data_IF_813714508603
#
_entry.id   IF_813714508603
#
_cell.length_a   1.000
_cell.length_b   1.000
_cell.length_c   1.000
_cell.angle_alpha   90.00
_cell.angle_beta   90.00
_cell.angle_gamma   90.00
#
_symmetry.space_group_name_H-M   'P 1'
#
loop_
_entity.id
_entity.type
_entity.pdbx_description
1 polymer ?
#
# COMPACT_ATOMS: atom_id res chain seq x y z
N UNK A 1 -57.32 26.27 52.32
CA UNK A 1 -57.48 26.30 50.66
C UNK A 1 -56.55 25.80 49.62
N UNK A 2 -56.31 24.32 48.85
CA UNK A 2 -55.08 23.95 48.57
C UNK A 2 -54.90 24.39 47.37
N UNK A 3 -53.39 24.45 47.25
CA UNK A 3 -52.88 25.15 45.80
C UNK A 3 -52.84 24.44 44.95
N UNK A 4 -52.80 25.07 43.63
CA UNK A 4 -52.59 24.46 42.33
C UNK A 4 -51.25 24.03 41.59
N UNK A 5 -50.86 22.82 41.52
CA UNK A 5 -50.19 21.81 41.21
C UNK A 5 -49.96 21.97 39.50
N UNK A 6 -49.07 22.91 39.29
CA UNK A 6 -49.03 22.71 37.44
C UNK A 6 -48.48 21.52 37.15
N UNK A 7 -49.12 20.56 36.05
CA UNK A 7 -48.51 19.74 35.06
C UNK A 7 -47.82 19.89 34.66
N UNK A 8 -46.67 19.78 34.28
CA UNK A 8 -45.25 19.78 33.27
C UNK A 8 -45.64 18.79 32.61
N UNK A 9 -46.28 19.17 31.20
CA UNK A 9 -45.89 18.08 30.18
C UNK A 9 -44.52 17.39 29.39
N UNK A 10 -44.40 16.18 29.78
CA UNK A 10 -42.83 15.97 29.46
C UNK A 10 -42.99 16.08 27.63
N UNK A 11 -42.22 16.50 26.88
CA UNK A 11 -41.87 16.41 25.47
C UNK A 11 -41.54 14.63 24.45
N UNK A 12 -42.52 14.53 23.92
CA UNK A 12 -42.29 13.26 22.95
C UNK A 12 -41.33 13.10 22.43
N UNK A 13 -40.64 11.93 22.54
CA UNK A 13 -39.54 11.51 22.06
C UNK A 13 -39.59 11.98 19.87
N UNK A 14 -38.59 12.39 19.97
CA UNK A 14 -38.55 12.13 18.29
C UNK A 14 -38.39 11.04 17.41
N UNK A 15 -38.26 11.38 15.99
CA UNK A 15 -38.75 9.94 15.08
C UNK A 15 -37.19 9.48 15.26
N UNK A 16 -36.86 7.79 14.91
CA UNK A 16 -35.85 7.38 14.79
C UNK A 16 -34.69 8.08 13.07
N UNK A 17 -34.13 8.89 13.74
CA UNK A 17 -32.49 8.85 12.55
C UNK A 17 -32.65 7.63 11.62
N UNK A 18 -32.96 7.56 10.83
CA UNK A 18 -32.59 6.20 9.97
C UNK A 18 -31.18 6.84 9.33
N UNK A 19 -30.04 5.81 9.84
CA UNK A 19 -28.49 5.67 9.70
C UNK A 19 -28.70 5.31 8.00
N UNK A 20 -28.02 6.20 7.58
CA UNK A 20 -28.32 5.79 5.95
C UNK A 20 -27.22 4.67 5.69
N UNK A 21 -27.54 3.63 4.19
CA UNK A 21 -26.14 2.54 3.92
C UNK A 21 -25.28 3.20 4.75
N UNK A 22 -24.28 2.23 5.59
CA UNK A 22 -22.42 2.47 5.39
C UNK A 22 -22.03 2.69 4.07
N UNK A 23 -21.06 3.28 3.61
CA UNK A 23 -20.52 3.20 2.19
C UNK A 23 -19.70 2.04 1.84
N UNK A 24 -20.25 1.81 0.88
CA UNK A 24 -19.88 0.61 -0.04
C UNK A 24 -18.64 0.20 0.09
N UNK A 25 -18.05 -0.49 1.48
CA UNK A 25 -17.17 -1.47 1.52
C UNK A 25 -16.37 -1.34 0.56
N UNK A 26 -15.26 -1.42 -0.24
CA UNK A 26 -14.36 -1.44 -1.61
C UNK A 26 -14.26 -3.31 -1.56
N UNK A 27 -14.58 -4.13 -2.59
CA UNK A 27 -14.36 -5.27 -2.48
C UNK A 27 -13.15 -5.40 -1.95
N UNK A 28 -12.41 -6.09 -1.27
CA UNK A 28 -11.58 -6.81 -0.81
C UNK A 28 -11.31 -7.73 -2.05
N UNK A 29 -9.45 -7.90 -2.03
CA UNK A 29 -9.20 -8.22 -3.53
C UNK A 29 -9.12 -9.78 -2.90
N UNK A 30 -9.99 -10.43 -3.77
CA UNK A 30 -10.15 -12.17 -3.31
C UNK A 30 -8.73 -12.49 -3.79
N UNK A 31 -8.60 -13.39 -2.75
CA UNK A 31 -7.14 -14.13 -2.92
C UNK A 31 -7.07 -15.34 -4.33
N UNK A 32 -5.81 -14.67 -5.01
CA UNK A 32 -5.55 -15.11 -6.28
C UNK A 32 -4.99 -16.41 -6.46
N UNK A 33 -5.39 -17.30 -7.36
CA UNK A 33 -5.04 -18.72 -7.24
C UNK A 33 -3.90 -18.88 -8.24
N UNK A 34 -2.61 -18.82 -7.24
CA UNK A 34 -1.47 -19.17 -8.26
C UNK A 34 -1.10 -19.88 -8.85
N UNK A 35 -1.55 -21.39 -9.04
CA UNK A 35 -1.62 -22.21 -9.75
C UNK A 35 -2.59 -21.97 -10.97
N UNK A 36 -3.45 -21.22 -10.99
CA UNK A 36 -4.17 -20.91 -12.14
C UNK A 36 -4.10 -19.73 -12.81
N UNK A 37 -3.42 -18.57 -11.94
CA UNK A 37 -2.89 -17.39 -12.60
C UNK A 37 -1.80 -17.48 -12.78
N UNK A 38 -1.22 -17.06 -14.45
CA UNK A 38 0.17 -16.52 -14.72
C UNK A 38 0.28 -15.25 -13.87
N UNK A 39 1.73 -15.77 -13.52
CA UNK A 39 2.25 -14.02 -12.41
C UNK A 39 2.79 -12.89 -13.47
N UNK A 40 2.70 -11.96 -13.02
CA UNK A 40 2.89 -10.52 -13.82
C UNK A 40 4.48 -10.19 -13.25
N UNK A 41 4.93 -9.84 -14.48
CA UNK A 41 6.65 -9.39 -14.11
C UNK A 41 6.65 -7.97 -13.22
N UNK A 42 7.51 -8.08 -12.10
CA UNK A 42 7.60 -6.72 -11.13
C UNK A 42 8.63 -6.15 -11.67
N UNK A 43 8.84 -4.86 -11.93
CA UNK A 43 10.59 -4.62 -11.94
C UNK A 43 10.61 -3.27 -10.65
N UNK A 44 11.33 -4.19 -9.71
CA UNK A 44 11.52 -3.13 -8.27
C UNK A 44 13.20 -2.69 -8.52
N UNK A 45 13.65 -1.50 -8.21
CA UNK A 45 14.23 -0.32 -8.31
C UNK A 45 14.52 -0.65 -6.96
N UNK A 46 15.75 -0.63 -6.56
CA UNK A 46 16.51 -0.75 -4.60
C UNK A 46 17.63 0.58 -5.01
N UNK A 47 17.58 0.88 -4.05
CA UNK A 47 18.19 2.42 -3.57
C UNK A 47 18.71 2.71 -1.75
N UNK A 48 19.82 2.77 -1.53
CA UNK A 48 19.88 2.84 -0.01
C UNK A 48 20.28 4.28 -0.06
N UNK A 49 19.57 4.48 1.59
CA UNK A 49 19.55 5.96 1.74
C UNK A 49 18.25 6.85 1.46
N UNK A 50 17.58 6.34 0.46
CA UNK A 50 16.94 7.32 0.07
C UNK A 50 15.78 6.47 -0.73
N UNK A 51 14.70 7.45 -1.77
CA UNK A 51 13.96 6.95 -2.61
C UNK A 51 14.83 7.58 -3.72
N UNK A 52 14.51 6.55 -5.47
CA UNK A 52 14.85 7.65 -6.57
C UNK A 52 13.82 8.92 -6.68
N UNK A 53 14.77 9.78 -7.25
CA UNK A 53 13.97 10.77 -7.85
C UNK A 53 13.14 10.62 -9.50
N UNK A 54 12.03 11.57 -9.38
CA UNK A 54 11.27 11.04 -10.95
C UNK A 54 11.97 11.25 -11.85
N UNK A 55 13.03 12.41 -12.32
CA UNK A 55 13.78 12.30 -12.86
C UNK A 55 14.31 10.99 -13.28
N UNK A 56 14.94 10.17 -12.51
CA UNK A 56 15.80 9.28 -13.13
C UNK A 56 14.65 7.80 -13.56
N UNK A 57 13.43 8.27 -13.64
CA UNK A 57 12.35 7.70 -14.62
C UNK A 57 11.87 8.20 -16.08
N UNK A 58 12.67 9.70 -16.00
CA UNK A 58 11.77 9.88 -17.10
C UNK A 58 12.34 9.49 -18.65
N UNK A 59 13.23 8.81 -18.71
CA UNK A 59 14.17 8.81 -19.90
C UNK A 59 13.73 6.97 -19.61
N UNK A 60 12.92 6.49 -20.83
CA UNK A 60 13.29 4.90 -20.92
C UNK A 60 14.09 4.15 -21.71
N UNK A 61 14.64 3.09 -20.83
CA UNK A 61 16.05 2.73 -20.95
C UNK A 61 17.18 3.46 -20.02
N UNK A 62 17.03 4.35 -19.66
CA UNK A 62 17.69 4.97 -18.58
C UNK A 62 17.54 4.85 -17.18
N UNK A 63 16.65 3.89 -16.86
CA UNK A 63 16.58 3.77 -15.53
C UNK A 63 17.45 3.20 -14.73
N UNK A 64 17.25 3.11 -13.22
CA UNK A 64 18.77 2.54 -12.65
C UNK A 64 18.80 1.67 -12.65
N UNK A 65 20.04 1.13 -12.73
CA UNK A 65 20.85 0.21 -13.21
C UNK A 65 20.60 -1.24 -11.63
N UNK A 66 20.06 -0.82 -10.43
CA UNK A 66 19.86 -1.67 -9.90
C UNK A 66 18.23 -2.21 -9.84
N UNK A 67 17.80 -2.97 -10.78
CA UNK A 67 16.72 -3.53 -11.37
C UNK A 67 16.48 -5.00 -10.97
N UNK A 68 16.12 -5.26 -9.82
CA UNK A 68 15.44 -6.82 -9.79
C UNK A 68 13.90 -6.82 -10.38
N UNK A 69 14.22 -8.13 -11.27
CA UNK A 69 12.66 -8.28 -11.48
C UNK A 69 12.23 -9.76 -10.85
N UNK A 70 10.99 -9.14 -10.37
CA UNK A 70 10.06 -10.39 -10.06
C UNK A 70 8.96 -10.67 -10.59
N UNK A 71 8.58 -12.19 -10.44
CA UNK A 71 7.66 -12.99 -10.84
C UNK A 71 6.56 -13.16 -9.79
N UNK A 72 5.60 -12.27 -9.96
CA UNK A 72 4.33 -12.66 -8.39
C UNK A 72 3.54 -11.97 -8.96
N UNK A 73 2.20 -11.47 -8.01
CA UNK A 73 0.85 -11.71 -8.18
C UNK A 73 0.65 -10.28 -7.23
N UNK A 74 -0.63 -9.92 -7.90
CA UNK A 74 -1.27 -9.04 -7.33
C UNK A 74 -2.01 -8.82 -5.61
N UNK A 75 -1.53 -10.00 -5.17
CA UNK A 75 -2.07 -9.97 -3.75
C UNK A 75 -0.52 -10.32 -3.24
N UNK A 76 0.40 -10.42 -3.76
CA UNK A 76 1.62 -10.34 -3.26
C UNK A 76 1.96 -9.37 -1.74
N UNK A 77 2.14 -9.74 -0.93
CA UNK A 77 2.56 -8.90 0.37
C UNK A 77 3.73 -8.10 0.48
N UNK A 78 4.09 -6.81 1.08
CA UNK A 78 4.99 -6.12 1.17
C UNK A 78 6.40 -7.00 1.80
N UNK A 79 5.57 -7.55 3.02
CA UNK A 79 6.41 -9.16 3.19
C UNK A 79 7.08 -9.96 2.56
N UNK A 80 6.32 -10.35 1.23
CA UNK A 80 7.20 -11.49 0.61
C UNK A 80 7.82 -10.12 -0.40
N UNK A 81 7.74 -9.34 -0.74
CA UNK A 81 8.59 -8.41 -1.88
C UNK A 81 9.80 -8.15 -1.03
N UNK A 82 9.78 -8.18 1.03
CA UNK A 82 10.75 -7.65 1.72
C UNK A 82 12.08 -8.68 1.62
N UNK A 83 11.21 -9.75 1.53
CA UNK A 83 12.41 -11.28 1.89
C UNK A 83 12.42 -11.23 0.87
N UNK A 84 12.57 -11.06 -0.61
CA UNK A 84 12.75 -11.47 -1.73
C UNK A 84 13.88 -10.12 -1.98
N UNK A 85 13.45 -9.11 -1.89
CA UNK A 85 15.01 -7.97 -2.05
C UNK A 85 16.30 -8.20 -0.91
N UNK A 86 15.63 -8.81 0.42
CA UNK A 86 17.04 -9.46 1.27
C UNK A 86 17.71 -10.17 0.59
N UNK A 87 17.16 -11.23 -0.12
CA UNK A 87 18.02 -12.46 -1.29
C UNK A 87 19.08 -11.27 -1.84
N UNK A 88 18.09 -9.90 -3.06
CA UNK A 88 19.36 -9.80 -3.73
C UNK A 88 20.42 -8.23 -3.25
N UNK A 89 19.44 -7.72 -1.98
CA UNK A 89 19.85 -6.54 -1.85
C UNK A 89 20.68 -6.97 -0.96
N UNK A 90 22.36 -6.90 -0.18
CA UNK A 90 22.68 -7.05 1.23
C UNK A 90 22.35 -6.22 1.96
N UNK A 91 22.52 -4.67 1.68
CA UNK A 91 21.62 -4.03 2.70
C UNK A 91 20.39 -4.22 3.50
N UNK A 92 19.77 -4.93 3.00
CA UNK A 92 18.33 -4.79 3.01
C UNK A 92 18.32 -5.74 4.22
N UNK A 93 19.44 -6.45 4.71
CA UNK A 93 19.70 -8.08 5.49
C UNK A 93 20.20 -7.15 7.28
N UNK A 94 20.52 -6.01 7.37
CA UNK A 94 20.40 -5.51 8.47
C UNK A 94 19.52 -5.70 9.34
N UNK A 95 19.84 -5.78 10.52
CA UNK A 95 18.36 -6.21 11.78
C UNK A 95 17.83 -4.74 11.97
N UNK A 96 18.31 -3.99 11.70
CA UNK A 96 17.42 -2.08 11.52
C UNK A 96 17.03 -2.15 10.18
N UNK A 97 17.38 -2.64 9.26
CA UNK A 97 17.28 -2.06 7.80
C UNK A 97 15.54 -1.52 7.81
N UNK A 98 14.99 -0.63 7.41
CA UNK A 98 13.64 -0.33 7.01
C UNK A 98 13.80 -0.32 5.72
N UNK A 99 12.37 -0.54 4.78
CA UNK A 99 12.18 -0.64 3.46
C UNK A 99 11.14 0.08 3.38
N UNK A 100 10.98 1.23 2.69
CA UNK A 100 10.07 1.91 1.91
C UNK A 100 9.96 1.45 0.71
N UNK A 101 8.53 1.49 0.51
CA UNK A 101 8.13 1.18 -0.96
C UNK A 101 7.29 2.16 -1.53
N UNK A 102 7.95 2.33 -2.40
CA UNK A 102 6.87 3.45 -3.55
C UNK A 102 6.63 2.74 -5.21
N UNK A 103 5.46 3.25 -5.41
CA UNK A 103 5.32 2.86 -6.74
C UNK A 103 5.71 4.19 -7.66
N UNK A 104 6.32 3.37 -8.93
CA UNK A 104 6.64 4.36 -9.83
C UNK A 104 5.89 4.56 -11.02
N UNK A 105 5.11 5.39 -11.70
CA UNK A 105 4.03 5.56 -13.15
C UNK A 105 3.89 6.63 -13.48
N UNK A 106 3.80 6.59 -14.78
CA UNK A 106 3.21 8.04 -15.27
C UNK A 106 2.02 8.09 -15.23
N UNK A 107 1.91 10.11 -14.35
CA UNK A 107 1.21 10.65 -14.68
C UNK A 107 -0.08 11.00 -15.66
N UNK A 108 -1.55 11.72 -15.91
CA UNK A 108 -2.09 12.48 -16.62
C UNK A 108 -1.24 13.19 -18.04
N UNK A 109 0.02 13.54 -17.65
CA UNK A 109 1.17 14.62 -17.84
C UNK A 109 2.28 13.95 -18.51
N UNK A 110 2.24 12.49 -18.44
CA UNK A 110 3.39 11.96 -19.07
C UNK A 110 4.67 11.77 -18.31
N UNK A 111 4.76 12.33 -17.03
CA UNK A 111 5.63 12.52 -16.30
C UNK A 111 5.51 11.36 -15.17
N UNK A 112 6.55 10.81 -14.58
CA UNK A 112 6.61 9.48 -13.76
C UNK A 112 7.00 10.18 -12.40
N UNK A 113 5.50 9.85 -11.47
CA UNK A 113 5.35 10.41 -10.49
C UNK A 113 6.12 9.21 -9.24
N UNK A 114 6.59 9.32 -8.68
CA UNK A 114 7.19 8.36 -6.90
C UNK A 114 5.92 8.37 -6.10
N UNK A 115 5.28 7.70 -5.79
CA UNK A 115 4.43 7.62 -4.58
C UNK A 115 4.93 6.34 -3.43
N UNK A 116 5.16 6.86 -2.37
CA UNK A 116 5.10 5.93 -1.05
C UNK A 116 3.40 5.50 -0.66
N UNK A 117 3.89 4.22 -0.90
CA UNK A 117 2.96 3.24 -0.05
C UNK A 117 2.80 2.65 0.96
N UNK A 118 3.76 2.12 1.37
CA UNK A 118 3.89 1.58 2.82
C UNK A 118 5.68 1.02 3.24
N UNK A 119 5.73 0.85 4.20
CA UNK A 119 7.08 -0.07 4.75
C UNK A 119 6.90 -0.93 5.88
N UNK A 120 8.19 -1.51 5.63
CA UNK A 120 8.41 -2.89 6.25
C UNK A 120 10.05 -2.39 6.72
N UNK A 121 10.13 -3.73 7.73
CA UNK A 121 11.04 -3.67 8.72
C UNK A 121 11.52 -5.10 7.97
N UNK A 122 13.30 -5.46 7.85
CA UNK A 122 13.95 -6.24 7.48
C UNK A 122 13.90 -7.52 8.11
N UNK A 123 13.38 -7.03 9.53
CA UNK A 123 13.25 -8.35 10.60
C UNK A 123 12.57 -7.52 11.40
N UNK A 124 11.72 -8.98 12.37
CA UNK A 124 10.26 -8.76 12.70
C UNK A 124 9.02 -8.74 11.65
N UNK A 125 8.50 -9.53 12.25
CA UNK A 125 7.32 -10.03 11.36
C UNK A 125 6.00 -9.11 11.35
N UNK A 126 4.94 -8.59 11.15
CA UNK A 126 3.67 -8.28 11.86
C UNK A 126 4.23 -6.63 12.28
N UNK A 127 5.07 -5.88 11.75
CA UNK A 127 5.38 -4.48 11.95
C UNK A 127 5.05 -3.68 11.09
N UNK A 128 4.32 -2.42 10.87
CA UNK A 128 4.09 -1.08 9.44
C UNK A 128 3.44 -2.11 8.56
N UNK A 129 3.57 -2.25 7.56
CA UNK A 129 2.94 -2.26 6.43
C UNK A 129 2.60 -4.00 5.51
N UNK A 130 3.53 -4.90 6.74
CA UNK A 130 4.07 -6.33 5.95
C UNK A 130 3.05 -6.84 5.36
N UNK A 131 1.30 -7.12 5.77
CA UNK A 131 0.47 -7.63 5.53
C UNK A 131 -0.29 -7.36 4.27
N UNK A 132 -0.02 -5.97 3.54
CA UNK A 132 -0.39 -5.00 2.66
C UNK A 132 -0.31 -5.94 1.30
N UNK A 133 -1.17 -6.49 0.45
CA UNK A 133 -0.45 -6.54 -0.82
C UNK A 133 -0.49 -5.44 -1.75
N UNK A 134 0.61 -5.61 -2.58
CA UNK A 134 -0.05 -4.94 -3.96
C UNK A 134 -1.48 -4.14 -4.75
N UNK A 135 -1.92 -5.28 -4.41
CA UNK A 135 -3.66 -5.02 -5.05
C UNK A 135 -4.41 -4.12 -3.96
N UNK A 136 -3.66 -4.22 -2.22
CA UNK A 136 -5.07 -3.34 -1.49
C UNK A 136 -3.61 -2.22 -1.62
N UNK A 137 -2.97 -1.60 -2.29
CA UNK A 137 -1.80 -0.39 -2.50
C UNK A 137 -2.27 0.27 -3.60
N UNK A 138 -3.20 -0.39 -4.56
CA UNK A 138 -3.42 0.01 -5.39
C UNK A 138 -2.50 0.38 -6.86
N UNK A 139 -1.73 -0.86 -6.63
CA UNK A 139 -0.86 -1.70 -8.23
C UNK A 139 -1.66 -1.85 -9.28
N UNK A 140 -0.82 -1.15 -10.15
CA UNK A 140 -1.61 -1.31 -11.43
C UNK A 140 -0.52 -2.32 -12.51
N UNK A 141 -0.79 -2.79 -13.36
CA UNK A 141 0.07 -3.66 -14.25
C UNK A 141 1.02 -2.59 -15.12
N UNK A 142 2.62 -2.95 -15.40
CA UNK A 142 2.83 -1.82 -15.65
C UNK A 142 3.81 -0.59 -14.83
N UNK A 143 2.76 -0.62 -13.46
CA UNK A 143 3.67 0.37 -12.71
C UNK A 143 4.96 0.00 -12.47
N UNK A 144 6.12 0.57 -11.98
CA UNK A 144 7.09 0.11 -11.20
C UNK A 144 7.28 0.14 -9.88
N UNK A 145 8.66 -0.63 -8.86
CA UNK A 145 8.13 -0.39 -7.82
C UNK A 145 9.84 -0.38 -7.32
N UNK A 146 9.92 0.98 -6.56
CA UNK A 146 10.47 1.53 -5.98
C UNK A 146 11.07 1.20 -4.19
N UNK A 147 12.08 0.38 -4.17
CA UNK A 147 12.24 0.08 -2.33
C UNK A 147 13.39 1.08 -2.00
N UNK A 148 12.97 2.29 -1.26
CA UNK A 148 14.49 2.51 -0.16
C UNK A 148 14.79 1.72 0.63
N UNK A 149 16.22 1.57 0.96
CA UNK A 149 16.41 0.59 2.11
C UNK A 149 17.10 1.68 2.79
N UNK A 150 17.02 1.88 4.16
CA UNK A 150 17.02 2.85 5.71
C UNK A 150 18.17 2.18 6.75
#
# INVERSE_FOLDING_TARGET
MAGMGDMQMRPRPGPPMHRGPPPMARPRPQPIDREKTCPLLLRVFTKVGGHHLNEEFSERGKEPKDEVQIYTWKDATLRELTDLVKEVALPARKRNARLSFAFVYPDKNGRFVVKQVGSTFSYGHGRGDDAKSLGDLGFQIGDYLSVSIM
#
